data_IF_520479115861
#
_entry.id   IF_520479115861
#
_cell.length_a   1.000
_cell.length_b   1.000
_cell.length_c   1.000
_cell.angle_alpha   90.00
_cell.angle_beta   90.00
_cell.angle_gamma   90.00
#
_symmetry.space_group_name_H-M   'P 1'
#
loop_
_entity.id
_entity.type
_entity.pdbx_description
1 polymer ?
#
# COMPACT_ATOMS: atom_id res chain seq x y z
N UNK A 1 25.11 13.90 18.17
CA UNK A 1 23.98 13.68 18.24
C UNK A 1 23.62 12.94 16.79
N UNK A 2 23.39 11.69 16.95
CA UNK A 2 22.65 10.89 16.05
C UNK A 2 21.09 10.87 15.86
N UNK A 3 20.49 11.75 15.12
CA UNK A 3 19.26 11.59 14.99
C UNK A 3 19.06 10.11 14.19
N UNK A 4 18.38 9.50 15.36
CA UNK A 4 17.89 8.27 14.15
C UNK A 4 16.87 7.86 13.43
N UNK A 5 17.11 8.32 11.90
CA UNK A 5 16.05 8.38 11.10
C UNK A 5 14.76 7.26 11.58
N UNK A 6 13.87 7.76 11.75
CA UNK A 6 12.51 7.00 11.67
C UNK A 6 11.95 6.69 10.37
N UNK A 7 11.72 5.59 10.25
CA UNK A 7 10.97 4.79 8.88
C UNK A 7 10.15 5.75 8.96
N UNK A 8 9.68 6.59 7.97
CA UNK A 8 8.22 7.04 7.48
C UNK A 8 7.32 6.61 6.34
N UNK A 9 6.03 6.12 6.04
CA UNK A 9 5.71 5.77 4.87
C UNK A 9 4.69 6.88 4.10
N UNK A 10 4.98 6.91 2.46
CA UNK A 10 4.32 7.82 1.65
C UNK A 10 3.18 6.58 0.86
N UNK A 11 2.16 7.39 0.22
CA UNK A 11 1.26 6.63 -0.29
C UNK A 11 1.10 7.50 -1.83
N UNK A 12 0.91 6.53 -2.92
CA UNK A 12 0.43 7.30 -3.83
C UNK A 12 -0.75 6.44 -4.60
N UNK A 13 -1.43 6.98 -5.63
CA UNK A 13 -2.75 6.21 -6.43
C UNK A 13 -2.22 6.31 -7.98
N UNK A 14 -2.09 5.38 -8.98
CA UNK A 14 -2.37 5.51 -10.16
C UNK A 14 -2.99 4.48 -10.98
N UNK A 15 -3.86 5.04 -11.97
CA UNK A 15 -4.37 6.03 -12.01
C UNK A 15 -4.96 6.61 -11.09
N UNK A 16 -5.57 7.93 -11.48
CA UNK A 16 -6.27 8.45 -10.39
C UNK A 16 -7.86 8.28 -10.43
N UNK A 17 -8.24 7.46 -11.77
CA UNK A 17 -9.67 6.79 -11.69
C UNK A 17 -9.82 5.85 -12.87
N UNK A 18 -10.57 4.99 -12.33
CA UNK A 18 -10.58 3.80 -13.84
C UNK A 18 -12.43 3.59 -13.83
N UNK A 19 -12.44 3.04 -14.89
CA UNK A 19 -14.17 2.90 -15.15
C UNK A 19 -13.88 1.35 -14.64
N UNK A 20 -15.21 1.21 -14.14
CA UNK A 20 -15.57 0.24 -13.08
C UNK A 20 -15.74 -1.00 -13.86
N UNK A 21 -15.95 -0.81 -15.62
CA UNK A 21 -15.98 -2.43 -16.48
C UNK A 21 -14.56 -2.17 -17.01
N UNK A 22 -13.62 -1.25 -16.22
CA UNK A 22 -12.18 -1.53 -17.74
C UNK A 22 -11.22 -2.50 -17.25
N UNK A 23 -10.26 -2.70 -18.05
CA UNK A 23 -9.24 -3.49 -17.77
C UNK A 23 -8.12 -3.15 -16.74
N UNK A 24 -7.87 -1.71 -16.75
CA UNK A 24 -7.20 -1.26 -15.81
C UNK A 24 -8.02 -1.04 -14.17
N UNK A 25 -6.26 -1.17 -13.78
CA UNK A 25 -6.72 -0.98 -11.87
C UNK A 25 -6.20 0.00 -11.51
N UNK A 26 -7.00 0.36 -10.23
CA UNK A 26 -5.92 1.51 -9.57
C UNK A 26 -5.11 0.54 -8.83
N UNK A 27 -3.44 0.94 -8.80
CA UNK A 27 -2.31 0.82 -8.00
C UNK A 27 -2.72 1.50 -6.98
N UNK A 28 -2.44 1.29 -5.39
CA UNK A 28 -2.02 2.22 -4.38
C UNK A 28 -0.61 1.20 -4.39
N UNK A 29 0.43 2.34 -4.00
CA UNK A 29 1.65 2.38 -3.75
C UNK A 29 1.78 2.67 -2.31
N UNK A 30 2.75 2.10 -1.68
CA UNK A 30 2.86 2.76 -0.14
C UNK A 30 4.41 2.24 -0.05
N UNK A 31 5.18 3.08 0.02
CA UNK A 31 7.00 3.65 -0.14
C UNK A 31 7.33 3.58 1.35
N UNK A 32 8.26 2.63 1.94
CA UNK A 32 8.70 2.77 3.00
C UNK A 32 10.09 3.93 2.70
N UNK A 33 10.24 4.88 3.78
CA UNK A 33 11.60 5.68 3.64
C UNK A 33 12.57 5.53 4.63
N UNK A 34 13.64 5.65 4.79
CA UNK A 34 13.98 5.38 5.86
C UNK A 34 14.50 3.70 6.45
N UNK A 35 14.77 3.27 7.68
CA UNK A 35 15.40 1.77 7.54
C UNK A 35 14.45 0.83 7.01
N UNK A 36 14.48 0.15 6.77
CA UNK A 36 14.29 -0.96 6.18
C UNK A 36 14.44 -2.70 6.56
N UNK A 37 15.43 -2.39 8.04
CA UNK A 37 15.95 -3.84 8.35
C UNK A 37 15.24 -4.81 9.05
N UNK A 38 14.31 -3.50 9.68
CA UNK A 38 13.29 -4.15 10.85
C UNK A 38 11.87 -4.47 10.29
N UNK A 39 10.79 -5.35 10.09
CA UNK A 39 9.84 -5.15 9.94
C UNK A 39 9.09 -4.59 10.03
N UNK A 40 8.18 -3.94 9.14
CA UNK A 40 7.35 -3.09 9.59
C UNK A 40 5.67 -3.07 9.11
N UNK A 41 4.52 -3.48 10.31
CA UNK A 41 3.31 -3.79 9.52
C UNK A 41 2.57 -2.29 9.06
N UNK A 42 1.87 -2.00 8.17
CA UNK A 42 1.46 -0.53 7.56
C UNK A 42 -0.38 -1.14 7.68
N UNK A 43 -0.69 -0.66 8.48
CA UNK A 43 -2.18 -0.30 7.94
C UNK A 43 -3.00 0.53 7.34
N UNK A 44 -3.77 -0.07 6.96
CA UNK A 44 -4.69 0.81 5.83
C UNK A 44 -6.33 0.47 5.33
N UNK A 45 -7.11 1.42 5.11
CA UNK A 45 -8.90 1.14 5.31
C UNK A 45 -8.71 1.89 3.79
N UNK A 46 -10.03 1.25 3.03
CA UNK A 46 -10.73 1.75 1.82
C UNK A 46 -12.27 2.50 2.17
N UNK A 47 -11.94 3.12 1.88
CA UNK A 47 -13.51 4.00 2.31
C UNK A 47 -14.69 4.38 1.05
N UNK A 48 -15.17 5.13 0.77
CA UNK A 48 -16.12 5.49 -0.05
C UNK A 48 -17.44 5.02 -0.34
N UNK A 49 -18.23 5.00 -1.49
CA UNK A 49 -19.63 4.19 -1.15
C UNK A 49 -19.17 2.92 -1.88
N UNK A 50 -18.06 2.55 -2.64
CA UNK A 50 -17.91 1.39 -3.05
C UNK A 50 -17.94 0.17 -2.24
N UNK A 51 -18.16 -1.36 -2.71
CA UNK A 51 -18.12 -2.22 -1.30
C UNK A 51 -17.32 -3.13 -2.20
N UNK A 52 -16.63 -4.00 -1.38
CA UNK A 52 -15.35 -4.94 -2.15
C UNK A 52 -16.11 -6.33 -2.08
N UNK A 53 -16.02 -6.69 -2.78
CA UNK A 53 -16.85 -8.07 -3.71
C UNK A 53 -17.80 -7.19 -4.43
N UNK A 54 -18.58 -6.00 -4.58
CA UNK A 54 -19.60 -5.92 -5.81
C UNK A 54 -19.28 -5.04 -6.28
N UNK A 55 -18.42 -3.73 -6.35
CA UNK A 55 -18.00 -2.96 -7.13
C UNK A 55 -16.48 -2.86 -7.45
N UNK A 56 -15.42 -3.69 -6.15
CA UNK A 56 -14.14 -3.64 -6.56
C UNK A 56 -13.62 -5.07 -6.03
N UNK A 57 -12.73 -5.51 -6.45
CA UNK A 57 -11.83 -6.92 -5.83
C UNK A 57 -10.34 -6.10 -6.12
N UNK A 58 -9.79 -6.38 -4.20
CA UNK A 58 -8.02 -6.17 -4.26
C UNK A 58 -7.42 -7.41 -5.17
N UNK A 59 -6.76 -7.58 -5.38
CA UNK A 59 -5.55 -8.66 -5.68
C UNK A 59 -3.97 -7.99 -4.64
N UNK A 60 -4.59 -7.81 -3.06
CA UNK A 60 -3.16 -7.65 -2.49
C UNK A 60 -2.60 -8.83 -2.40
N UNK A 61 -1.25 -8.58 -2.28
CA UNK A 61 -0.11 -9.81 -1.81
C UNK A 61 -0.88 -9.84 -0.13
N UNK A 62 -1.28 -10.86 0.09
CA UNK A 62 -1.90 -10.89 1.70
C UNK A 62 -1.13 -9.88 2.68
N UNK A 63 -2.11 -9.18 3.56
CA UNK A 63 -1.72 -8.56 4.47
C UNK A 63 -0.66 -9.08 5.48
N UNK A 64 -0.27 -10.13 5.38
CA UNK A 64 0.20 -10.58 6.23
C UNK A 64 2.27 -11.74 5.48
N UNK A 65 2.78 -10.60 4.14
CA UNK A 65 3.53 -10.74 3.77
C UNK A 65 4.49 -9.65 4.39
N UNK A 66 5.52 -10.10 5.04
CA UNK A 66 6.22 -9.08 5.87
C UNK A 66 7.62 -8.83 4.75
N UNK A 67 7.61 -7.46 4.70
CA UNK A 67 8.67 -6.78 3.76
C UNK A 67 10.26 -7.56 4.31
N UNK A 68 10.58 -8.41 2.89
CA UNK A 68 11.82 -9.01 3.43
C UNK A 68 13.12 -7.63 3.74
N UNK A 69 13.50 -8.48 4.54
CA UNK A 69 14.67 -7.21 4.84
C UNK A 69 15.58 -7.13 4.02
N UNK A 70 16.16 -6.06 3.54
CA UNK A 70 17.28 -5.89 2.73
C UNK A 70 18.36 -6.69 3.16
N UNK A 71 19.60 -7.35 2.41
CA UNK A 71 20.62 -7.98 2.99
C UNK A 71 21.60 -6.57 3.41
#
# INVERSE_FOLDING_TARGET
MVFDSLPFITHTVSPDAVTESGSVNLIYTFTRTGPTTSALTVSYTVGGTAHFGTNYYSKAVPPRKPLPAAP
#
